data_IF_093335145205
#
_entry.id   IF_093335145205
#
_cell.length_a   1.000
_cell.length_b   1.000
_cell.length_c   1.000
_cell.angle_alpha   90.00
_cell.angle_beta   90.00
_cell.angle_gamma   90.00
#
_symmetry.space_group_name_H-M   'P 1'
#
loop_
_entity.id
_entity.type
_entity.pdbx_description
1 polymer ?
#
# COMPACT_ATOMS: atom_id res chain seq x y z
N UNK A 1 -15.72 -33.42 31.07
CA UNK A 1 -15.51 -33.12 29.91
C UNK A 1 -16.47 -31.94 29.61
N UNK A 2 -17.28 -31.63 30.30
CA UNK A 2 -18.22 -30.26 30.56
C UNK A 2 -17.73 -28.81 31.16
N UNK A 3 -16.37 -28.82 31.03
CA UNK A 3 -15.88 -27.34 31.36
C UNK A 3 -14.69 -27.03 30.32
N UNK A 4 -14.51 -27.51 29.30
CA UNK A 4 -13.81 -27.05 27.87
C UNK A 4 -15.22 -26.38 27.82
N UNK A 5 -15.63 -26.99 27.04
CA UNK A 5 -16.57 -26.41 25.82
C UNK A 5 -17.39 -24.80 26.69
N UNK A 6 -17.92 -25.13 27.72
CA UNK A 6 -17.90 -23.45 28.34
C UNK A 6 -17.22 -22.41 28.65
N UNK A 7 -15.75 -22.93 28.25
CA UNK A 7 -14.71 -21.82 28.45
C UNK A 7 -14.67 -21.13 27.46
N UNK A 8 -14.29 -22.20 26.06
CA UNK A 8 -14.37 -21.71 25.02
C UNK A 8 -15.66 -20.80 24.31
N UNK A 9 -16.53 -21.49 24.51
CA UNK A 9 -17.38 -20.16 24.17
C UNK A 9 -17.68 -19.19 24.65
N UNK A 10 -17.02 -18.55 25.98
CA UNK A 10 -16.69 -17.31 26.73
C UNK A 10 -15.96 -16.67 26.07
N UNK A 11 -14.94 -17.45 25.85
CA UNK A 11 -13.71 -16.93 24.94
C UNK A 11 -14.27 -16.18 23.65
N UNK A 12 -15.05 -16.95 22.98
CA UNK A 12 -15.77 -16.66 21.38
C UNK A 12 -16.35 -15.14 21.92
N UNK A 13 -17.30 -15.68 23.09
CA UNK A 13 -18.34 -14.23 23.34
C UNK A 13 -17.52 -13.41 23.62
N UNK A 14 -16.29 -12.96 24.42
CA UNK A 14 -15.89 -12.01 24.31
C UNK A 14 -15.15 -11.30 23.40
N UNK A 15 -14.31 -12.28 22.28
CA UNK A 15 -13.40 -11.56 21.39
C UNK A 15 -14.97 -11.18 19.96
N UNK A 16 -15.88 -11.78 19.94
CA UNK A 16 -16.78 -11.22 19.25
C UNK A 16 -16.99 -9.53 19.98
N UNK A 17 -17.80 -9.75 20.93
CA UNK A 17 -18.07 -8.71 21.65
C UNK A 17 -16.54 -7.24 21.85
N UNK A 18 -15.43 -7.66 21.71
CA UNK A 18 -14.50 -6.49 22.14
C UNK A 18 -14.41 -6.14 20.29
N UNK A 19 -14.36 -7.70 19.34
CA UNK A 19 -14.45 -6.91 17.62
C UNK A 19 -15.42 -5.97 17.25
N UNK A 20 -16.81 -6.15 17.55
CA UNK A 20 -17.94 -5.63 17.24
C UNK A 20 -17.63 -3.98 17.70
N UNK A 21 -16.75 -3.49 19.30
CA UNK A 21 -16.71 -2.40 19.71
C UNK A 21 -15.33 -1.87 18.78
N UNK A 22 -14.30 -2.62 18.06
CA UNK A 22 -13.68 -2.16 17.50
C UNK A 22 -14.16 -1.73 15.79
N UNK A 23 -15.14 -2.17 15.75
CA UNK A 23 -15.52 -1.87 14.36
C UNK A 23 -16.42 -1.00 14.35
N UNK A 24 -17.16 -0.56 15.28
CA UNK A 24 -17.76 0.48 15.81
C UNK A 24 -17.00 1.95 15.95
N UNK A 25 -15.36 1.17 16.23
CA UNK A 25 -14.97 2.54 16.72
C UNK A 25 -13.93 2.60 15.21
N UNK A 26 -13.77 2.24 14.00
CA UNK A 26 -13.22 2.22 12.96
C UNK A 26 -14.67 2.89 12.08
N UNK A 27 -15.83 2.36 12.16
CA UNK A 27 -17.06 2.80 11.24
C UNK A 27 -17.08 4.63 12.01
N UNK A 28 -17.08 5.01 12.64
CA UNK A 28 -16.93 6.28 13.27
C UNK A 28 -16.19 6.83 12.85
N UNK A 29 -14.79 7.04 12.83
CA UNK A 29 -13.83 7.51 12.47
C UNK A 29 -13.63 7.43 10.91
N UNK A 30 -14.10 6.49 10.32
CA UNK A 30 -14.21 6.45 8.86
C UNK A 30 -15.14 7.23 8.25
N UNK A 31 -16.62 7.16 9.01
CA UNK A 31 -17.35 8.31 8.72
C UNK A 31 -17.30 9.55 9.12
N UNK A 32 -16.11 9.72 9.79
CA UNK A 32 -16.05 11.37 10.45
C UNK A 32 -14.94 12.05 9.81
N UNK A 33 -14.14 11.65 8.54
CA UNK A 33 -13.56 11.64 7.31
C UNK A 33 -14.30 12.60 6.41
N UNK A 34 -13.96 14.03 6.04
CA UNK A 34 -14.49 15.23 5.09
C UNK A 34 -14.40 14.61 3.86
N UNK A 35 -15.56 14.71 2.93
CA UNK A 35 -15.98 13.88 1.93
C UNK A 35 -15.38 14.32 0.80
N UNK A 36 -14.83 15.75 0.58
CA UNK A 36 -13.46 16.09 0.11
C UNK A 36 -12.60 15.08 0.05
N UNK A 37 -12.00 14.57 1.39
CA UNK A 37 -10.78 13.42 1.44
C UNK A 37 -11.54 12.44 1.56
N UNK A 38 -12.32 12.21 1.18
CA UNK A 38 -13.06 10.81 1.22
C UNK A 38 -11.91 9.50 0.45
N UNK A 39 -12.23 10.13 -1.19
CA UNK A 39 -11.29 9.45 -1.62
C UNK A 39 -9.82 9.25 -1.42
N UNK A 40 -9.58 10.33 -1.02
CA UNK A 40 -8.62 10.48 -0.72
C UNK A 40 -7.38 9.65 0.48
N UNK A 41 -8.28 9.64 1.22
CA UNK A 41 -7.80 8.64 2.70
C UNK A 41 -8.01 7.30 2.37
N UNK A 42 -8.65 6.55 1.60
CA UNK A 42 -9.55 5.71 0.89
C UNK A 42 -8.06 5.05 0.17
N UNK A 43 -7.46 5.79 -0.75
CA UNK A 43 -6.67 5.45 -1.67
C UNK A 43 -5.14 5.39 -0.55
N UNK A 44 -5.08 6.40 0.34
CA UNK A 44 -3.85 6.28 1.22
C UNK A 44 -3.85 4.95 1.83
N UNK A 45 -4.67 4.51 2.60
CA UNK A 45 -5.09 3.07 3.37
C UNK A 45 -4.72 1.97 2.73
N UNK A 46 -5.61 1.93 1.39
CA UNK A 46 -5.36 0.83 0.20
C UNK A 46 -3.87 0.79 -0.36
N UNK A 47 -3.07 1.94 -0.57
CA UNK A 47 -1.74 1.74 -0.15
C UNK A 47 -0.76 0.83 0.25
N UNK A 48 -1.16 1.74 1.84
CA UNK A 48 -0.67 0.94 2.97
C UNK A 48 -0.97 -0.12 3.54
N UNK A 49 -1.76 -0.84 2.84
CA UNK A 49 -2.26 -2.41 2.52
C UNK A 49 -1.63 -3.37 2.25
N UNK A 50 -1.21 -2.81 0.93
CA UNK A 50 0.17 -3.64 0.03
C UNK A 50 1.19 -3.45 0.33
N UNK A 51 1.81 -2.29 0.48
CA UNK A 51 3.45 -2.02 0.20
C UNK A 51 3.87 -2.95 0.81
N UNK A 52 4.99 -3.72 0.27
CA UNK A 52 6.12 -4.29 0.58
C UNK A 52 6.42 -4.12 1.83
N UNK A 53 7.32 -2.71 1.93
CA UNK A 53 7.67 -2.14 3.31
C UNK A 53 6.63 -0.99 3.29
N UNK A 54 6.95 -0.15 4.56
CA UNK A 54 6.53 1.31 5.18
C UNK A 54 7.03 2.08 3.54
N UNK A 55 6.18 2.96 2.74
CA UNK A 55 6.34 3.98 2.06
C UNK A 55 6.60 4.97 2.88
N UNK A 56 7.66 5.67 2.63
CA UNK A 56 8.46 7.49 2.96
C UNK A 56 6.84 8.26 2.11
N UNK A 57 6.75 9.39 3.11
CA UNK A 57 6.02 10.27 2.66
C UNK A 57 6.40 11.06 1.01
N UNK A 58 7.38 11.26 0.89
CA UNK A 58 8.19 11.11 -0.60
C UNK A 58 7.69 10.01 -1.75
N UNK A 59 7.67 8.67 -1.48
CA UNK A 59 7.47 7.66 -2.14
C UNK A 59 6.00 7.72 -2.39
N UNK A 60 5.21 7.87 -1.59
CA UNK A 60 3.68 8.47 -1.93
C UNK A 60 3.09 9.77 -2.43
N UNK A 61 4.06 10.74 -2.75
CA UNK A 61 3.74 11.61 -3.05
C UNK A 61 4.50 11.76 -4.90
N UNK A 62 4.94 10.14 -4.73
CA UNK A 62 5.14 10.13 -6.49
C UNK A 62 4.32 9.25 -7.27
N UNK A 63 2.98 8.88 -6.76
CA UNK A 63 2.01 7.99 -6.87
C UNK A 63 0.82 8.89 -7.27
N UNK A 64 1.17 8.37 -9.16
CA UNK A 64 0.50 9.33 -9.82
C UNK A 64 -1.22 9.42 -9.52
N UNK A 65 -1.91 9.30 -8.22
CA UNK A 65 -2.76 9.36 -8.18
C UNK A 65 -3.38 9.78 -6.59
N UNK A 66 -2.03 10.73 -6.23
CA UNK A 66 -1.52 11.18 -5.26
C UNK A 66 -1.75 12.72 -5.33
N UNK A 67 -2.34 13.81 -4.25
CA UNK A 67 -2.63 14.89 -4.78
C UNK A 67 -1.30 16.48 -4.69
N UNK A 68 -1.10 16.34 -5.73
CA UNK A 68 -1.04 17.74 -5.45
C UNK A 68 -1.21 18.83 -4.62
N UNK A 69 -0.72 19.52 -3.55
CA UNK A 69 -1.65 20.44 -2.68
C UNK A 69 -2.42 19.62 -1.49
N UNK A 70 -2.60 18.73 -1.18
CA UNK A 70 -3.55 17.71 0.17
C UNK A 70 -2.70 17.17 0.95
N UNK A 71 -1.52 17.09 0.90
CA UNK A 71 -0.73 15.41 1.55
C UNK A 71 -1.35 15.85 3.04
N UNK A 72 -0.67 17.25 4.00
CA UNK A 72 -0.82 17.41 5.23
C UNK A 72 -2.78 17.21 5.66
N UNK A 73 -3.37 17.90 4.53
CA UNK A 73 -4.74 17.95 5.14
C UNK A 73 -4.86 16.27 4.64
N UNK A 74 -4.47 15.26 4.51
CA UNK A 74 -5.17 13.54 4.03
C UNK A 74 -4.65 12.95 5.04
N UNK A 75 -3.11 13.18 5.56
CA UNK A 75 -2.63 12.71 6.97
C UNK A 75 -2.92 13.18 7.88
N UNK A 76 -3.68 14.41 8.40
CA UNK A 76 -4.26 14.96 9.37
C UNK A 76 -5.43 14.55 10.12
N UNK A 77 -6.31 14.31 8.57
CA UNK A 77 -7.15 13.36 8.55
C UNK A 77 -7.39 11.93 9.10
N UNK A 78 -6.76 10.97 8.74
CA UNK A 78 -6.59 9.72 9.03
C UNK A 78 -5.28 9.43 10.25
N UNK A 79 -4.95 10.86 10.72
CA UNK A 79 -4.26 10.34 12.21
C UNK A 79 -4.64 9.42 13.06
N UNK A 80 -6.49 9.14 12.96
CA UNK A 80 -6.22 8.29 13.65
C UNK A 80 -5.84 6.68 13.59
N UNK A 81 -6.12 6.46 12.13
CA UNK A 81 -6.15 5.30 11.15
C UNK A 81 -4.30 5.11 10.93
N UNK A 82 -3.77 6.04 10.99
CA UNK A 82 -2.24 5.77 10.56
C UNK A 82 -1.26 6.72 11.84
N UNK A 83 -0.32 6.18 11.29
CA UNK A 83 1.08 6.84 12.10
C UNK A 83 2.38 7.45 11.19
N UNK A 84 2.46 8.65 11.20
CA UNK A 84 4.15 9.03 10.67
C UNK A 84 4.89 8.99 11.59
N UNK A 85 5.79 7.83 11.19
CA UNK A 85 7.24 7.65 11.89
C UNK A 85 8.44 8.19 11.23
N UNK A 86 9.45 8.61 12.33
CA UNK A 86 10.76 8.51 11.32
C UNK A 86 12.11 7.49 10.86
N UNK A 87 12.26 7.15 9.95
CA UNK A 87 12.66 5.99 9.99
C UNK A 87 14.39 6.78 9.09
N UNK A 88 15.22 7.28 10.12
CA UNK A 88 16.82 8.16 9.54
C UNK A 88 16.40 9.46 9.39
N UNK A 89 16.61 9.77 8.03
CA UNK A 89 16.17 11.24 7.32
C UNK A 89 14.84 11.33 6.90
N UNK A 90 13.97 9.99 6.73
CA UNK A 90 12.80 9.70 6.04
C UNK A 90 11.47 9.92 7.03
N UNK A 91 10.20 10.49 6.62
CA UNK A 91 8.65 10.32 7.23
C UNK A 91 8.50 8.43 6.65
N UNK A 92 7.98 7.95 7.28
CA UNK A 92 7.46 6.36 6.64
C UNK A 92 6.15 6.87 7.16
N UNK A 93 5.20 6.07 6.23
CA UNK A 93 3.94 5.88 6.78
C UNK A 93 3.30 4.41 7.25
N UNK A 94 2.47 4.50 8.52
CA UNK A 94 1.77 3.02 8.46
C UNK A 94 0.83 3.06 9.12
N UNK A 95 0.13 1.83 9.49
CA UNK A 95 -1.21 1.96 10.32
C UNK A 95 -0.68 2.33 11.57
N UNK A 96 -1.56 2.73 12.48
CA UNK A 96 -1.22 3.13 13.82
C UNK A 96 -1.70 1.63 14.35
N UNK A 97 -2.69 0.87 14.02
CA UNK A 97 -2.68 -1.01 14.44
C UNK A 97 -2.83 -1.76 13.52
N UNK A 98 -2.31 -2.48 13.77
CA UNK A 98 -2.77 -4.32 12.68
C UNK A 98 -4.33 -4.00 12.05
N UNK A 99 -4.95 -3.81 13.56
CA UNK A 99 -6.51 -4.29 13.07
C UNK A 99 -7.15 -2.81 12.50
N UNK A 100 -6.64 -2.01 12.47
CA UNK A 100 -6.99 -0.96 10.73
C UNK A 100 -6.85 -2.03 9.95
N UNK A 101 -5.71 -2.53 9.15
CA UNK A 101 -5.77 -3.18 8.10
C UNK A 101 -6.77 -4.38 8.41
N UNK A 102 -6.65 -5.28 9.32
CA UNK A 102 -7.84 -5.91 9.40
C UNK A 102 -9.19 -5.76 9.06
N UNK A 103 -9.65 -4.49 9.72
CA UNK A 103 -10.64 -3.95 9.35
C UNK A 103 -11.11 -3.75 8.46
N UNK A 104 -9.98 -3.18 7.25
CA UNK A 104 -10.56 -2.45 6.00
C UNK A 104 -10.79 -3.84 5.23
N UNK A 105 -9.90 -5.20 5.26
CA UNK A 105 -9.63 -5.86 4.50
C UNK A 105 -10.77 -7.28 4.75
N UNK A 106 -11.39 -6.97 5.71
CA UNK A 106 -12.34 -7.94 6.57
C UNK A 106 -13.51 -7.90 5.38
N UNK A 107 -15.00 -8.66 4.99
CA UNK A 107 -15.79 -8.67 4.22
C UNK A 107 -16.88 -8.39 5.22
N UNK A 108 -16.66 -8.35 6.90
CA UNK A 108 -17.61 -8.55 7.49
C UNK A 108 -18.51 -7.33 7.73
N UNK A 109 -17.45 -6.69 7.67
CA UNK A 109 -18.15 -4.79 7.55
C UNK A 109 -19.15 -4.02 6.73
N UNK A 110 -18.94 -4.90 5.50
CA UNK A 110 -19.62 -4.76 4.27
C UNK A 110 -21.21 -4.82 4.43
N UNK A 111 -21.34 -6.24 5.33
CA UNK A 111 -22.49 -6.66 5.47
C UNK A 111 -23.41 -6.35 6.75
N UNK A 112 -22.36 -5.32 7.39
CA UNK A 112 -23.45 -4.15 8.77
C UNK A 112 -23.42 -2.84 8.17
N UNK A 113 -22.46 -2.56 7.69
CA UNK A 113 -21.97 -0.94 7.54
C UNK A 113 -22.73 -0.64 6.29
N UNK A 114 -23.23 1.06 6.19
CA UNK A 114 -23.31 1.79 5.39
C UNK A 114 -22.66 2.02 4.21
N UNK A 115 -23.11 2.45 2.98
CA UNK A 115 -23.02 2.18 1.23
C UNK A 115 -21.50 3.25 1.50
N UNK A 116 -21.47 4.15 2.40
CA UNK A 116 -20.47 4.81 3.17
C UNK A 116 -19.23 4.83 3.68
N UNK A 117 -19.00 3.66 4.17
CA UNK A 117 -18.33 2.85 4.94
C UNK A 117 -17.79 1.34 3.83
N UNK A 118 -18.60 0.91 3.08
CA UNK A 118 -18.58 -0.18 2.07
C UNK A 118 -17.57 0.05 0.76
N UNK A 119 -17.34 1.72 0.95
CA UNK A 119 -16.41 1.55 -0.15
C UNK A 119 -15.00 1.98 0.35
N UNK A 120 -14.43 1.72 1.58
CA UNK A 120 -13.13 1.74 2.34
C UNK A 120 -13.18 -0.07 2.21
N UNK A 121 -13.58 -0.93 1.79
CA UNK A 121 -13.33 -2.11 1.61
C UNK A 121 -12.30 -2.49 0.62
N UNK A 122 -10.97 -3.15 1.12
CA UNK A 122 -9.97 -3.52 0.17
C UNK A 122 -9.83 -4.55 -0.48
N UNK A 123 -10.03 -4.73 -1.75
CA UNK A 123 -9.70 -5.51 -2.89
C UNK A 123 -8.61 -5.64 -3.06
N UNK A 124 -7.85 -6.81 -2.39
CA UNK A 124 -6.18 -6.74 -2.88
C UNK A 124 -5.58 -6.70 -4.10
N UNK A 125 -6.45 -7.53 -5.11
CA UNK A 125 -6.50 -7.86 -6.40
C UNK A 125 -6.46 -6.45 -7.09
N UNK A 126 -7.23 -5.62 -7.05
CA UNK A 126 -7.54 -4.11 -7.51
C UNK A 126 -6.19 -3.19 -7.07
N UNK A 127 -5.42 -3.16 -5.76
CA UNK A 127 -4.88 -2.21 -5.09
C UNK A 127 -3.46 -2.78 -5.69
N UNK A 128 -2.96 -4.14 -5.82
CA UNK A 128 -2.01 -4.74 -6.47
C UNK A 128 -1.59 -3.99 -7.51
N UNK A 129 -3.16 -4.22 -8.57
CA UNK A 129 -2.70 -4.11 -9.94
C UNK A 129 -2.84 -2.31 -9.83
N UNK A 130 -2.98 -1.54 -9.18
CA UNK A 130 -3.45 -0.15 -8.96
C UNK A 130 -1.26 0.69 -8.78
N UNK A 131 -0.79 -0.42 -7.71
CA UNK A 131 0.47 -0.11 -7.42
C UNK A 131 1.75 0.11 -8.26
N UNK A 132 1.45 -1.63 -8.87
CA UNK A 132 2.06 -2.00 -9.88
C UNK A 132 2.34 -1.41 -11.23
N UNK A 133 0.92 -0.72 -11.64
CA UNK A 133 0.73 0.28 -12.49
C UNK A 133 1.91 1.51 -12.18
N UNK A 134 1.65 2.17 -10.66
CA UNK A 134 2.44 3.17 -10.34
C UNK A 134 4.04 2.88 -10.45
N UNK A 135 4.60 1.56 -10.31
CA UNK A 135 5.88 1.01 -10.24
C UNK A 135 6.44 1.11 -11.65
N UNK A 136 5.73 0.60 -12.32
CA UNK A 136 5.82 0.44 -13.83
C UNK A 136 6.55 1.86 -14.65
N UNK A 137 5.25 2.48 -14.14
CA UNK A 137 4.73 3.86 -14.85
C UNK A 137 6.90 4.99 -14.25
N UNK A 138 6.59 4.47 -12.96
CA UNK A 138 8.17 5.37 -12.49
C UNK A 138 9.39 4.54 -12.92
N UNK A 139 9.50 3.30 -13.13
CA UNK A 139 10.40 2.50 -13.95
C UNK A 139 10.61 3.27 -15.23
N UNK A 140 9.62 3.19 -16.18
CA UNK A 140 9.86 3.56 -17.50
C UNK A 140 10.13 4.52 -17.46
N UNK A 141 9.86 5.95 -16.75
CA UNK A 141 10.31 7.58 -16.57
C UNK A 141 12.09 7.37 -15.97
N UNK A 142 12.69 6.40 -15.67
CA UNK A 142 13.81 6.25 -15.65
C UNK A 142 14.60 6.79 -16.83
N UNK A 143 14.42 6.43 -17.55
CA UNK A 143 14.89 6.68 -19.18
C UNK A 143 14.94 7.98 -19.61
N UNK A 144 13.60 8.87 -19.87
CA UNK A 144 13.28 9.88 -20.18
C UNK A 144 14.21 10.79 -20.17
N UNK A 145 15.32 10.80 -19.55
CA UNK A 145 15.56 11.73 -18.49
C UNK A 145 17.32 11.81 -18.58
N UNK A 146 17.71 10.79 -19.27
CA UNK A 146 19.26 10.50 -20.16
C UNK A 146 20.14 10.00 -19.18
N UNK A 147 20.01 8.67 -19.10
CA UNK A 147 21.05 7.61 -18.69
C UNK A 147 22.19 7.74 -18.63
N UNK A 148 22.99 7.46 -17.08
CA UNK A 148 24.29 7.64 -17.30
C UNK A 148 24.88 7.94 -15.72
N UNK A 149 24.21 7.51 -14.60
CA UNK A 149 24.47 7.68 -13.31
C UNK A 149 23.56 6.89 -12.83
N UNK A 150 24.41 6.89 -11.29
CA UNK A 150 23.76 5.94 -9.90
C UNK A 150 23.05 6.88 -8.91
N UNK A 151 21.79 7.78 -10.45
CA UNK A 151 21.34 8.98 -9.81
C UNK A 151 19.33 8.72 -10.23
N UNK A 152 19.46 7.66 -10.31
CA UNK A 152 17.37 7.11 -10.51
C UNK A 152 17.15 7.09 -9.12
N UNK A 153 17.43 6.83 -8.23
CA UNK A 153 17.00 6.89 -6.95
C UNK A 153 17.19 8.27 -6.16
N UNK A 154 17.68 9.20 -6.73
CA UNK A 154 17.89 10.40 -6.20
C UNK A 154 16.71 11.59 -6.82
N UNK A 155 15.92 11.04 -8.05
CA UNK A 155 15.30 11.64 -8.42
C UNK A 155 13.99 11.28 -8.59
N UNK A 156 13.48 10.05 -8.33
CA UNK A 156 12.12 9.75 -8.09
C UNK A 156 12.79 8.76 -6.64
N UNK A 157 12.12 9.01 -5.71
CA UNK A 157 12.14 8.58 -4.03
C UNK A 157 11.48 6.77 -4.57
N UNK A 158 10.48 6.58 -5.32
CA UNK A 158 9.81 5.13 -5.65
C UNK A 158 10.77 4.32 -6.09
N UNK A 159 11.66 5.04 -7.10
CA UNK A 159 12.63 3.88 -8.15
C UNK A 159 12.57 3.02 -7.47
N UNK A 160 13.39 3.21 -6.57
CA UNK A 160 13.87 2.03 -5.45
C UNK A 160 12.60 0.72 -5.15
N UNK A 161 12.35 1.44 -4.68
CA UNK A 161 10.40 0.27 -4.22
C UNK A 161 10.45 -0.44 -5.17
N UNK A 162 9.95 0.48 -6.43
CA UNK A 162 8.96 -0.20 -7.70
C UNK A 162 10.60 -1.08 -8.16
N UNK A 163 11.56 -0.68 -8.39
CA UNK A 163 12.50 -1.90 -9.22
C UNK A 163 12.61 -3.41 -8.60
N UNK A 164 12.67 -3.05 -6.68
CA UNK A 164 12.41 -4.56 -6.02
C UNK A 164 11.39 -5.06 -6.25
N UNK A 165 10.13 -4.45 -5.96
CA UNK A 165 8.80 -5.23 -5.69
C UNK A 165 8.08 -5.23 -7.03
N UNK A 166 7.99 -4.75 -7.90
CA UNK A 166 7.12 -4.59 -9.08
C UNK A 166 6.80 -6.36 -9.54
N UNK A 167 7.97 -6.93 -9.04
CA UNK A 167 7.61 -8.37 -10.08
C UNK A 167 6.70 -9.10 -9.01
N UNK A 168 7.38 -8.93 -7.29
CA UNK A 168 6.30 -9.86 -6.55
C UNK A 168 5.17 -9.77 -6.34
N UNK A 169 5.10 -8.21 -6.66
CA UNK A 169 3.35 -7.63 -6.98
C UNK A 169 2.46 -7.98 -7.91
N UNK A 170 3.10 -8.53 -9.40
CA UNK A 170 2.59 -8.77 -10.23
C UNK A 170 2.37 -9.75 -10.57
N UNK A 171 3.12 -10.55 -9.19
CA UNK A 171 2.75 -12.55 -9.10
C UNK A 171 1.45 -12.36 -8.41
N UNK A 172 0.34 -11.24 -7.87
CA UNK A 172 -0.29 -11.43 -7.11
C UNK A 172 -1.92 -12.01 -8.12
N UNK A 173 -2.22 -13.67 -7.93
CA UNK A 173 -3.07 -13.64 -8.47
C UNK A 173 -3.26 -13.24 -10.30
N UNK A 174 -4.46 -12.59 -10.46
CA UNK A 174 -4.48 -11.42 -11.63
C UNK A 174 -4.09 -10.73 -12.34
N UNK A 175 -3.02 -9.85 -11.40
CA UNK A 175 -2.61 -8.87 -11.79
C UNK A 175 -1.91 -8.83 -12.87
N UNK A 176 -0.91 -9.69 -13.18
CA UNK A 176 -0.27 -10.09 -14.38
C UNK A 176 -0.83 -9.65 -15.35
N UNK A 177 -2.19 -10.30 -15.48
CA UNK A 177 -2.99 -10.25 -16.55
C UNK A 177 -3.96 -9.13 -16.97
N UNK A 178 -3.30 -7.94 -15.98
CA UNK A 178 -4.40 -7.10 -15.84
C UNK A 178 -3.19 -5.47 -16.56
N UNK A 179 -2.05 -5.78 -16.15
CA UNK A 179 -1.05 -4.88 -16.37
C UNK A 179 0.22 -5.16 -17.45
N UNK A 180 -0.45 -6.35 -18.24
CA UNK A 180 0.62 -6.82 -19.09
C UNK A 180 1.16 -6.41 -20.22
N UNK A 181 0.74 -4.87 -20.96
CA UNK A 181 0.67 -3.94 -21.70
C UNK A 181 2.51 -3.16 -21.45
N UNK A 182 2.24 -2.86 -19.66
CA UNK A 182 2.68 -2.14 -18.99
C UNK A 182 4.60 -3.28 -18.33
N UNK A 183 4.09 -4.45 -18.39
CA UNK A 183 4.88 -5.13 -18.20
C UNK A 183 6.01 -5.97 -19.61
N UNK A 184 5.42 -5.54 -20.68
CA UNK A 184 6.14 -5.64 -22.01
C UNK A 184 7.21 -4.72 -22.27
N UNK A 185 7.13 -3.61 -21.88
CA UNK A 185 7.73 -2.03 -22.10
C UNK A 185 9.03 -2.08 -21.49
N UNK A 186 9.22 -2.41 -20.59
CA UNK A 186 10.61 -2.79 -19.88
C UNK A 186 11.38 -3.75 -20.22
N UNK A 187 10.38 -4.79 -21.03
CA UNK A 187 11.89 -5.44 -21.80
C UNK A 187 12.05 -5.61 -23.48
N UNK A 188 11.01 -4.32 -24.11
CA UNK A 188 11.24 -4.06 -25.12
C UNK A 188 12.79 -3.31 -25.33
N UNK A 189 13.73 -4.62 -26.17
CA UNK A 189 15.27 -4.17 -26.68
C UNK A 189 15.31 -3.53 -26.97
N UNK A 190 14.73 -2.50 -27.52
CA UNK A 190 14.92 -1.15 -28.64
C UNK A 190 14.72 -0.10 -27.69
N UNK A 191 14.12 0.01 -26.66
CA UNK A 191 14.27 0.88 -25.50
C UNK A 191 15.04 0.79 -23.95
N UNK A 192 15.82 1.85 -23.40
CA UNK A 192 16.57 1.72 -22.87
C UNK A 192 15.85 1.18 -21.30
N UNK A 193 15.21 1.13 -21.03
CA UNK A 193 13.96 0.77 -20.00
C UNK A 193 14.56 -0.12 -19.19
N UNK A 194 15.02 -1.56 -19.53
CA UNK A 194 15.65 -2.56 -18.94
C UNK A 194 17.02 -1.91 -18.20
N UNK A 195 17.98 -1.47 -19.43
CA UNK A 195 19.50 -0.98 -18.13
C UNK A 195 18.68 0.24 -17.38
N UNK A 196 18.21 0.89 -17.67
CA UNK A 196 17.39 1.87 -16.37
C UNK A 196 17.44 1.69 -15.07
N UNK A 197 15.93 0.27 -15.15
CA UNK A 197 15.45 -0.41 -14.13
C UNK A 197 17.54 -1.20 -13.38
N UNK A 198 18.19 -1.95 -14.11
CA UNK A 198 18.99 -2.88 -13.62
C UNK A 198 19.79 -1.56 -13.08
N UNK A 199 20.47 -0.46 -13.87
CA UNK A 199 20.37 0.87 -12.90
C UNK A 199 20.45 0.91 -11.42
N UNK A 200 18.93 0.92 -11.05
CA UNK A 200 18.84 1.13 -9.97
C UNK A 200 18.85 -0.36 -8.83
N UNK A 201 18.09 -1.14 -10.00
CA UNK A 201 18.46 -2.76 -8.56
C UNK A 201 18.80 -3.89 -9.53
N UNK A 202 19.79 -4.45 -9.39
CA UNK A 202 20.55 -5.52 -9.39
C UNK A 202 20.00 -6.80 -9.34
N UNK A 203 19.09 -7.30 -10.17
CA UNK A 203 18.61 -8.45 -9.68
C UNK A 203 19.24 -9.94 -10.35
N UNK A 204 20.50 -9.80 -10.04
CA UNK A 204 21.51 -10.95 -10.42
C UNK A 204 22.40 -10.78 -8.82
N UNK A 205 22.04 -9.93 -7.70
CA UNK A 205 22.46 -9.89 -6.85
C UNK A 205 21.62 -10.64 -5.56
N UNK A 206 21.42 -11.65 -5.33
CA UNK A 206 21.24 -12.67 -4.00
C UNK A 206 21.16 -11.99 -3.18
N UNK A 207 19.88 -11.84 -1.88
CA UNK A 207 20.04 -10.88 -0.68
C UNK A 207 21.07 -11.19 0.23
N UNK A 208 21.89 -10.64 0.72
CA UNK A 208 22.82 -11.04 1.94
C UNK A 208 21.89 -10.53 3.08
N UNK A 209 20.97 -11.56 3.42
CA UNK A 209 20.28 -11.67 4.65
C UNK A 209 20.67 -10.21 5.93
N UNK A 210 20.80 -9.43 5.86
CA UNK A 210 20.75 -8.93 7.33
C UNK A 210 19.52 -8.57 8.44
N UNK A 211 20.15 -10.26 9.03
CA UNK A 211 19.27 -10.06 10.30
C UNK A 211 21.01 -9.45 11.10
N UNK A 212 20.11 -8.27 11.77
CA UNK A 212 20.56 -8.37 13.23
C UNK A 212 20.13 -7.15 14.06
#
# INVERSE_FOLDING_TARGET
MLNKDSKEARVTRFLDEMLDTLDETYERILRGINRAQKDHAHRLLQCLSVAARLLSVEELAELDWWWEDQEEAVLSTCSNLITVAHDGDSQVVQFSHFSVMEYLTTSLHLTRSNEDIARFHIHFERVYTLLTQAYLGTLLRLDECGGGGNNGTERFSLAGCAAQHWVDHAQFEQVSSRIRDGMDDPFDLFKPHFAAWLGVHDIDRPWFDFSH
#
